data_IF_981698158001
#
_entry.id   IF_981698158001
#
_cell.length_a   1.000
_cell.length_b   1.000
_cell.length_c   1.000
_cell.angle_alpha   90.00
_cell.angle_beta   90.00
_cell.angle_gamma   90.00
#
_symmetry.space_group_name_H-M   'P 1'
#
loop_
_entity.id
_entity.type
_entity.pdbx_description
1 polymer ?
#
# COMPACT_ATOMS: atom_id res chain seq x y z
N UNK A 1 27.94 47.60 15.00
CA UNK A 1 27.73 46.68 13.73
C UNK A 1 27.82 45.51 13.40
N UNK A 2 28.65 44.97 14.72
CA UNK A 2 29.68 43.67 14.67
C UNK A 2 28.26 42.78 15.33
N UNK A 3 27.48 42.90 16.17
CA UNK A 3 26.67 42.48 17.03
C UNK A 3 25.42 41.42 16.28
N UNK A 4 24.90 42.24 15.09
CA UNK A 4 23.77 42.04 14.56
C UNK A 4 24.15 40.85 13.13
N UNK A 5 25.67 41.06 12.88
CA UNK A 5 26.48 39.87 12.03
C UNK A 5 26.11 38.04 12.72
N UNK A 6 26.75 38.40 14.01
CA UNK A 6 27.00 37.50 14.50
C UNK A 6 25.86 36.40 15.29
N UNK A 7 24.54 37.54 15.49
CA UNK A 7 23.40 36.70 15.38
C UNK A 7 23.12 35.94 14.77
N UNK A 8 22.73 36.20 13.61
CA UNK A 8 22.44 36.10 11.96
C UNK A 8 23.56 34.73 11.86
N UNK A 9 24.52 34.43 12.28
CA UNK A 9 25.22 33.81 11.36
C UNK A 9 25.33 32.21 12.84
N UNK A 10 25.07 32.47 13.70
CA UNK A 10 24.31 31.62 14.67
C UNK A 10 22.42 31.10 14.38
N UNK A 11 21.68 31.73 14.10
CA UNK A 11 20.42 31.20 13.67
C UNK A 11 20.50 30.33 12.39
N UNK A 12 21.62 30.76 11.36
CA UNK A 12 21.67 30.11 10.18
C UNK A 12 22.37 28.79 11.05
N UNK A 13 23.67 28.42 11.79
CA UNK A 13 23.63 27.31 12.01
C UNK A 13 23.27 26.35 12.49
N UNK A 14 22.06 27.01 13.55
CA UNK A 14 21.31 26.31 14.27
C UNK A 14 20.12 25.44 13.43
N UNK A 15 19.32 26.33 11.88
CA UNK A 15 18.89 25.86 11.36
C UNK A 15 19.42 24.87 10.29
N UNK A 16 20.66 24.26 10.55
CA UNK A 16 21.56 23.29 9.42
C UNK A 16 21.75 22.04 10.84
N UNK A 17 21.36 21.85 11.85
CA UNK A 17 21.29 20.95 12.95
C UNK A 17 20.28 20.02 12.73
N UNK A 18 19.28 20.70 12.24
CA UNK A 18 17.78 19.94 12.20
C UNK A 18 17.41 18.89 11.26
N UNK A 19 18.68 18.38 11.03
CA UNK A 19 18.01 17.42 9.73
C UNK A 19 17.22 16.10 10.28
N UNK A 20 16.34 16.96 9.61
CA UNK A 20 15.17 15.68 9.95
C UNK A 20 15.06 14.35 9.39
N UNK A 21 15.36 13.41 9.39
CA UNK A 21 15.34 11.95 8.90
C UNK A 21 13.49 12.12 8.90
N UNK A 22 12.91 12.39 7.81
CA UNK A 22 11.27 11.97 7.40
C UNK A 22 11.67 10.96 6.40
N UNK A 23 11.10 9.80 7.03
CA UNK A 23 10.69 8.47 6.69
C UNK A 23 9.42 8.69 5.53
N UNK A 24 9.83 8.23 4.17
CA UNK A 24 8.41 7.94 3.47
C UNK A 24 7.54 7.36 4.20
N UNK A 25 6.08 6.86 4.46
CA UNK A 25 5.09 5.93 4.45
C UNK A 25 4.57 5.61 3.22
N UNK A 26 4.36 4.73 3.25
CA UNK A 26 3.60 3.73 1.60
C UNK A 26 2.36 3.34 2.35
N UNK A 27 1.63 2.93 1.64
CA UNK A 27 0.06 2.25 1.85
C UNK A 27 0.27 1.23 0.37
N UNK A 28 -0.41 -0.21 0.46
CA UNK A 28 -0.59 -1.17 -0.53
C UNK A 28 -1.63 -0.30 -1.32
N UNK A 29 -1.77 -0.34 -2.67
CA UNK A 29 -2.98 0.21 -2.76
C UNK A 29 -3.73 -1.21 -4.29
N UNK A 30 -4.29 -1.76 -4.22
CA UNK A 30 -4.40 -2.78 -4.78
C UNK A 30 -5.37 -2.17 -6.23
N UNK A 31 -4.49 -2.04 -7.40
CA UNK A 31 -5.24 -1.42 -8.78
C UNK A 31 -6.39 -2.70 -8.86
N UNK A 32 -6.02 -3.93 -9.04
CA UNK A 32 -6.83 -4.77 -10.03
C UNK A 32 -8.61 -4.27 -9.03
N UNK A 33 -8.82 -3.88 -8.13
CA UNK A 33 -10.02 -3.37 -7.80
C UNK A 33 -10.46 -1.60 -8.38
N UNK A 34 -9.79 -1.29 -9.40
CA UNK A 34 -10.48 -0.14 -10.17
C UNK A 34 -10.83 0.09 -11.44
N UNK A 35 -11.60 -1.36 -11.57
CA UNK A 35 -12.04 -1.29 -12.89
C UNK A 35 -13.09 0.17 -13.48
N UNK A 36 -12.86 0.28 -13.90
CA UNK A 36 -13.85 2.11 -14.50
C UNK A 36 -13.62 3.04 -13.68
N UNK A 37 -12.38 3.22 -13.03
CA UNK A 37 -11.73 4.28 -12.41
C UNK A 37 -11.45 5.12 -13.37
N UNK A 38 -11.19 6.44 -13.32
CA UNK A 38 -11.09 7.82 -14.13
C UNK A 38 -9.54 8.60 -13.28
N UNK A 39 -9.10 9.44 -13.65
CA UNK A 39 -7.86 10.32 -13.60
C UNK A 39 -8.58 10.74 -12.21
N UNK A 40 -9.66 11.44 -12.23
CA UNK A 40 -10.50 12.08 -11.26
C UNK A 40 -10.68 10.88 -9.82
N UNK A 41 -11.07 9.89 -10.25
CA UNK A 41 -11.14 8.67 -9.15
C UNK A 41 -9.98 8.60 -8.48
N UNK A 42 -8.69 8.22 -8.75
CA UNK A 42 -7.55 8.56 -8.72
C UNK A 42 -7.03 9.86 -7.58
N UNK A 43 -7.40 10.87 -8.13
CA UNK A 43 -7.19 12.36 -7.67
C UNK A 43 -7.86 12.47 -6.03
N UNK A 44 -8.75 11.60 -5.95
CA UNK A 44 -9.81 11.77 -4.62
C UNK A 44 -9.07 10.26 -4.15
N UNK A 45 -8.32 9.58 -4.07
CA UNK A 45 -8.02 8.25 -3.46
C UNK A 45 -6.57 9.18 -2.91
N UNK A 46 -6.12 9.65 -3.96
CA UNK A 46 -4.72 10.42 -3.76
C UNK A 46 -4.94 11.71 -2.61
N UNK A 47 -5.75 12.27 -3.10
CA UNK A 47 -6.21 13.59 -1.36
C UNK A 47 -6.11 12.98 -0.11
N UNK A 48 -7.38 11.75 0.05
CA UNK A 48 -7.72 11.02 1.10
C UNK A 48 -6.09 9.93 1.53
N UNK A 49 -5.48 10.01 1.15
CA UNK A 49 -3.70 9.56 1.08
C UNK A 49 -3.05 10.42 1.85
N UNK A 50 -3.05 11.79 0.90
CA UNK A 50 -2.46 12.68 1.94
C UNK A 50 -2.87 13.65 3.29
N UNK A 51 -4.12 13.73 3.09
CA UNK A 51 -4.92 13.92 4.37
C UNK A 51 -4.52 12.61 5.79
N UNK A 52 -4.05 11.43 5.41
CA UNK A 52 -3.88 10.78 5.63
C UNK A 52 -2.31 10.22 5.88
N UNK A 53 -1.35 11.42 5.82
CA UNK A 53 0.29 11.70 6.00
C UNK A 53 0.78 10.30 5.25
N UNK A 54 -0.11 9.93 4.21
CA UNK A 54 0.61 9.11 3.26
C UNK A 54 1.66 9.62 2.24
N UNK A 55 2.81 9.16 1.86
CA UNK A 55 3.56 9.99 1.03
C UNK A 55 3.37 9.14 -0.57
N UNK A 56 2.82 8.10 -0.61
CA UNK A 56 2.39 7.12 -1.38
C UNK A 56 1.99 5.79 -1.27
N UNK A 57 1.99 5.10 -2.73
CA UNK A 57 1.17 4.14 -3.00
C UNK A 57 2.23 3.37 -3.31
N UNK A 58 2.39 1.62 -2.74
CA UNK A 58 2.81 0.56 -3.83
C UNK A 58 1.86 -0.08 -3.97
N UNK A 59 1.65 0.23 -5.87
CA UNK A 59 0.64 -0.10 -6.56
C UNK A 59 0.56 -1.76 -7.07
N UNK A 60 0.04 -2.47 -6.33
CA UNK A 60 -0.09 -3.62 -6.46
C UNK A 60 -1.38 -4.17 -7.23
N UNK A 61 -0.91 -5.03 -8.52
CA UNK A 61 -1.18 -5.59 -9.72
C UNK A 61 -1.02 -6.95 -10.17
N UNK A 62 -1.75 -8.17 -10.48
CA UNK A 62 -1.09 -9.01 -11.25
C UNK A 62 -1.31 -9.02 -12.70
N UNK A 63 -0.40 -10.05 -13.16
CA UNK A 63 -0.35 -10.42 -14.71
C UNK A 63 -1.57 -10.78 -15.41
N UNK A 64 -1.54 -10.06 -16.75
CA UNK A 64 -2.17 -10.12 -17.63
C UNK A 64 -3.65 -9.78 -17.09
N UNK A 65 -3.85 -8.68 -16.67
CA UNK A 65 -5.52 -7.81 -16.28
C UNK A 65 -5.49 -7.05 -17.22
N UNK A 66 -6.27 -7.12 -17.77
CA UNK A 66 -6.96 -5.48 -18.83
C UNK A 66 -7.11 -4.42 -17.83
N UNK A 67 -8.02 -4.52 -16.51
CA UNK A 67 -7.27 -3.36 -15.71
C UNK A 67 -6.07 -2.58 -15.50
N UNK A 68 -5.14 -3.48 -15.39
CA UNK A 68 -3.39 -2.87 -15.09
C UNK A 68 -3.12 -2.41 -16.17
N UNK A 69 -3.64 -2.98 -17.80
CA UNK A 69 -3.07 -1.70 -18.72
C UNK A 69 -3.62 -0.65 -18.90
N UNK A 70 -5.12 -0.58 -18.66
CA UNK A 70 -6.15 0.47 -18.61
C UNK A 70 -5.86 1.67 -17.60
N UNK A 71 -5.32 1.35 -16.14
CA UNK A 71 -5.27 1.47 -15.29
C UNK A 71 -4.04 2.08 -14.75
N UNK A 72 -2.98 2.04 -15.12
CA UNK A 72 -1.99 2.22 -14.58
C UNK A 72 -1.31 3.46 -15.21
N UNK A 73 -2.15 4.06 -16.52
CA UNK A 73 -1.49 5.03 -17.62
C UNK A 73 -2.28 6.00 -16.41
N UNK A 74 -3.52 6.05 -16.19
CA UNK A 74 -4.60 6.89 -15.67
C UNK A 74 -4.21 7.45 -13.90
N UNK A 75 -3.59 6.52 -13.65
CA UNK A 75 -3.09 6.57 -11.97
C UNK A 75 -1.75 7.69 -11.89
N UNK A 76 -0.73 6.91 -12.76
CA UNK A 76 0.85 7.61 -12.45
C UNK A 76 0.38 9.21 -13.55
N UNK A 77 -0.68 9.13 -14.00
CA UNK A 77 -1.66 10.66 -14.52
C UNK A 77 -1.78 11.74 -13.73
N UNK A 78 -2.88 11.09 -12.85
CA UNK A 78 -3.10 11.62 -11.67
C UNK A 78 -2.13 11.95 -10.40
N UNK A 79 -0.83 11.07 -10.15
CA UNK A 79 -0.07 11.30 -8.88
C UNK A 79 0.67 12.23 -9.80
N UNK A 80 1.20 12.47 -11.02
CA UNK A 80 1.95 13.41 -11.74
C UNK A 80 1.08 15.17 -11.36
N UNK A 81 -0.27 15.00 -11.48
CA UNK A 81 -0.60 16.17 -10.72
C UNK A 81 -1.12 16.56 -9.42
N UNK A 82 -0.94 15.61 -8.74
CA UNK A 82 -1.05 15.78 -7.59
C UNK A 82 0.43 16.10 -6.59
N UNK A 83 1.72 15.66 -7.33
CA UNK A 83 2.69 16.16 -6.70
C UNK A 83 3.19 14.45 -5.74
N UNK A 84 1.83 13.63 -5.85
CA UNK A 84 2.48 12.01 -4.96
C UNK A 84 3.00 11.20 -5.90
N UNK A 85 3.69 10.15 -4.79
CA UNK A 85 4.52 9.09 -5.24
C UNK A 85 3.78 6.96 -5.43
N UNK A 86 4.23 7.39 -6.59
CA UNK A 86 3.90 5.69 -7.19
C UNK A 86 5.41 5.07 -7.14
N UNK A 87 5.14 2.95 -6.27
CA UNK A 87 6.07 2.53 -7.28
C UNK A 87 5.22 1.52 -7.68
N UNK A 88 5.90 0.48 -8.43
CA UNK A 88 5.00 -0.83 -9.11
C UNK A 88 5.52 -2.04 -7.62
N UNK A 89 4.62 -2.42 -7.29
CA UNK A 89 4.58 -3.86 -6.33
C UNK A 89 4.03 -5.35 -7.31
N UNK A 90 4.71 -6.07 -7.71
CA UNK A 90 4.49 -7.00 -8.66
C UNK A 90 3.82 -7.92 -7.83
N UNK A 91 2.40 -8.39 -8.18
CA UNK A 91 1.54 -9.63 -7.81
C UNK A 91 2.28 -11.08 -8.28
N UNK A 92 2.85 -11.76 -7.66
CA UNK A 92 3.37 -12.92 -8.34
C UNK A 92 2.66 -14.02 -8.38
N UNK A 93 1.64 -13.78 -7.29
CA UNK A 93 0.96 -14.84 -6.78
C UNK A 93 -0.74 -14.70 -7.39
N UNK A 94 -1.11 -13.51 -7.38
CA UNK A 94 -2.54 -13.27 -7.59
C UNK A 94 -2.76 -13.53 -9.78
N UNK A 95 -1.90 -13.78 -10.42
CA UNK A 95 -2.34 -14.46 -12.05
C UNK A 95 -1.02 -14.83 -12.26
N UNK A 96 0.01 -16.04 -11.80
CA UNK A 96 0.86 -16.24 -11.84
C UNK A 96 2.38 -15.42 -12.03
N UNK A 97 3.73 -16.18 -12.01
CA UNK A 97 4.37 -15.83 -12.17
C UNK A 97 5.24 -14.38 -13.07
N UNK A 98 5.87 -13.35 -12.73
CA UNK A 98 6.11 -12.66 -13.94
C UNK A 98 7.39 -13.39 -14.77
N UNK A 99 7.04 -13.28 -16.39
CA UNK A 99 8.61 -13.20 -16.77
C UNK A 99 9.04 -11.89 -16.60
N UNK A 100 10.64 -12.24 -16.39
CA UNK A 100 11.60 -11.57 -16.36
C UNK A 100 11.45 -10.04 -16.88
N UNK A 101 11.21 -10.30 -18.53
CA UNK A 101 11.55 -9.06 -19.59
C UNK A 101 10.05 -8.13 -19.42
N UNK A 102 8.80 -8.75 -18.93
CA UNK A 102 7.81 -7.75 -18.92
C UNK A 102 8.09 -7.10 -17.98
N UNK A 103 8.68 -7.62 -16.53
CA UNK A 103 8.70 -6.86 -15.30
C UNK A 103 10.01 -5.77 -15.86
N UNK A 104 11.65 -5.68 -16.44
CA UNK A 104 11.65 -5.15 -16.88
C UNK A 104 11.51 -3.79 -17.63
N UNK A 105 10.47 -3.85 -18.37
CA UNK A 105 9.54 -3.14 -19.47
C UNK A 105 8.90 -2.40 -18.68
N UNK A 106 8.40 -3.37 -17.84
CA UNK A 106 7.43 -1.79 -16.99
C UNK A 106 8.16 -0.98 -15.80
N UNK A 107 9.26 -1.67 -15.40
CA UNK A 107 9.93 -0.93 -14.67
C UNK A 107 10.63 0.25 -15.33
N UNK A 108 10.70 -0.11 -16.40
CA UNK A 108 12.05 0.96 -17.84
C UNK A 108 10.92 2.08 -18.16
N UNK A 109 9.60 1.56 -17.93
CA UNK A 109 8.24 2.77 -18.55
C UNK A 109 8.16 3.95 -17.33
N UNK A 110 7.68 2.86 -17.06
CA UNK A 110 7.13 3.81 -15.31
C UNK A 110 7.83 5.06 -14.70
N UNK A 111 8.77 4.07 -14.50
CA UNK A 111 10.20 4.62 -13.88
C UNK A 111 10.95 6.00 -14.38
N UNK A 112 9.85 6.36 -15.43
CA UNK A 112 10.21 7.55 -16.73
C UNK A 112 9.42 8.44 -15.69
N UNK A 113 8.14 8.12 -15.42
CA UNK A 113 7.08 9.22 -14.45
C UNK A 113 8.05 9.89 -13.76
N UNK A 114 7.63 11.46 -13.16
CA UNK A 114 7.83 12.31 -12.23
C UNK A 114 6.90 11.85 -11.00
N UNK A 115 6.25 11.02 -10.57
CA UNK A 115 5.74 10.74 -9.65
C UNK A 115 6.12 9.15 -9.28
N UNK A 116 6.57 8.44 -9.91
CA UNK A 116 7.54 7.00 -9.84
C UNK A 116 8.70 7.62 -8.69
N UNK A 117 8.39 6.98 -7.29
CA UNK A 117 8.63 6.84 -6.52
C UNK A 117 10.82 6.26 -6.39
N UNK A 118 11.77 7.24 -6.58
CA UNK A 118 13.11 6.98 -6.20
C UNK A 118 13.31 7.22 -4.69
N UNK A 119 14.45 6.12 -4.25
CA UNK A 119 15.41 6.51 -3.17
C UNK A 119 16.89 7.07 -4.47
N UNK A 120 16.94 8.58 -3.87
CA UNK A 120 17.77 8.93 -4.69
C UNK A 120 17.95 8.71 -6.29
N UNK A 121 18.11 8.45 -6.88
CA UNK A 121 18.23 8.26 -8.30
C UNK A 121 17.49 6.47 -9.20
N UNK A 122 17.31 5.87 -7.80
CA UNK A 122 17.30 4.58 -8.09
C UNK A 122 15.65 4.09 -7.79
N UNK A 123 14.70 3.92 -8.61
CA UNK A 123 13.69 3.51 -8.70
C UNK A 123 13.84 2.11 -7.66
N UNK A 124 12.03 2.48 -6.49
CA UNK A 124 12.08 1.62 -5.67
C UNK A 124 11.42 0.76 -6.60
N UNK A 125 11.22 -1.10 -6.31
CA UNK A 125 10.15 -2.06 -6.74
C UNK A 125 9.54 -3.00 -5.59
N UNK A 126 8.65 -3.37 -5.63
CA UNK A 126 8.48 -4.94 -4.37
C UNK A 126 7.63 -5.72 -5.24
N UNK A 127 7.30 -6.77 -4.23
CA UNK A 127 6.37 -7.77 -5.17
C UNK A 127 5.51 -8.14 -3.72
N UNK A 128 4.91 -8.80 -4.14
CA UNK A 128 3.92 -9.89 -3.26
C UNK A 128 4.27 -11.39 -3.75
N UNK A 129 4.64 -12.01 -2.73
CA UNK A 129 5.40 -13.23 -2.86
C UNK A 129 6.14 -13.54 -3.63
N UNK A 130 6.35 -14.72 -4.65
CA UNK A 130 7.36 -14.72 -5.92
C UNK A 130 9.23 -15.60 -5.27
N UNK A 131 8.90 -16.23 -4.35
CA UNK A 131 10.19 -16.35 -4.15
C UNK A 131 10.60 -17.24 -4.95
N UNK A 132 9.93 -17.92 -5.79
CA UNK A 132 10.78 -18.93 -6.93
C UNK A 132 10.78 -18.02 -8.55
N UNK A 133 10.81 -16.96 -8.13
CA UNK A 133 11.79 -15.74 -9.03
C UNK A 133 12.45 -15.32 -8.78
N UNK A 134 13.25 -15.13 -7.61
CA UNK A 134 14.05 -14.77 -6.74
C UNK A 134 15.80 -14.51 -7.67
N UNK A 135 15.87 -15.74 -8.49
CA UNK A 135 17.09 -15.51 -9.22
C UNK A 135 17.02 -14.35 -10.79
N UNK A 136 15.86 -14.21 -10.93
CA UNK A 136 15.66 -12.71 -12.13
C UNK A 136 15.62 -11.24 -11.72
N UNK A 137 15.85 -11.21 -9.95
CA UNK A 137 15.95 -10.22 -9.82
C UNK A 137 17.34 -9.55 -9.81
N UNK A 138 18.64 -10.10 -9.92
CA UNK A 138 19.81 -9.73 -9.83
C UNK A 138 20.37 -9.28 -11.75
N UNK A 139 19.52 -9.98 -12.27
CA UNK A 139 19.35 -9.27 -13.80
C UNK A 139 18.28 -8.05 -14.32
N UNK A 140 16.89 -8.16 -13.27
CA UNK A 140 16.09 -6.96 -13.49
C UNK A 140 16.49 -5.86 -12.74
N UNK A 141 17.58 -5.52 -11.43
CA UNK A 141 18.35 -4.64 -11.08
C UNK A 141 19.34 -4.02 -11.89
N UNK A 142 20.27 -5.11 -12.67
CA UNK A 142 21.19 -4.46 -13.47
C UNK A 142 20.64 -3.69 -14.78
N UNK A 143 19.54 -4.55 -15.38
CA UNK A 143 18.63 -3.32 -16.32
C UNK A 143 18.01 -2.65 -15.79
N UNK A 144 17.30 -2.20 -15.01
CA UNK A 144 16.35 -1.10 -13.90
C UNK A 144 17.04 -0.43 -13.01
N UNK A 145 18.64 -0.36 -13.04
CA UNK A 145 18.85 0.45 -11.98
C UNK A 145 19.16 -0.54 -10.34
N UNK A 146 20.22 -0.53 -10.14
CA UNK A 146 20.15 -1.31 -8.66
C UNK A 146 19.18 -0.95 -7.51
N UNK A 147 18.56 -1.62 -7.05
CA UNK A 147 17.31 -1.47 -6.02
C UNK A 147 18.63 -0.80 -5.13
N UNK A 148 18.48 0.74 -4.24
CA UNK A 148 19.29 1.17 -3.57
C UNK A 148 18.91 0.66 -1.53
N UNK A 149 18.20 -0.55 -1.84
CA UNK A 149 16.96 -0.62 -0.48
C UNK A 149 17.61 -2.36 -0.55
N UNK A 150 18.11 -2.83 0.12
CA UNK A 150 18.00 -4.05 1.25
C UNK A 150 17.44 -4.36 2.14
N UNK A 151 15.82 -4.67 2.56
CA UNK A 151 15.60 -4.32 4.26
C UNK A 151 16.29 -4.95 5.22
N UNK A 152 17.14 -3.89 5.31
CA UNK A 152 18.10 -4.56 6.48
C UNK A 152 17.55 -4.65 8.12
N UNK A 153 16.31 -4.16 8.64
CA UNK A 153 15.66 -4.63 9.68
C UNK A 153 14.27 -4.33 9.00
N UNK A 154 13.50 -5.27 10.04
CA UNK A 154 12.09 -5.50 10.15
C UNK A 154 11.55 -4.61 11.14
N UNK A 155 10.94 -3.58 11.14
CA UNK A 155 10.72 -2.52 12.45
C UNK A 155 9.67 -3.78 13.58
N UNK A 156 9.35 -3.64 14.51
CA UNK A 156 8.38 -4.18 15.55
C UNK A 156 7.23 -3.57 14.52
N UNK A 157 5.76 -4.78 14.60
CA UNK A 157 4.53 -4.09 14.33
C UNK A 157 3.92 -3.29 15.80
N UNK A 158 3.71 -1.85 14.91
CA UNK A 158 2.98 -1.23 15.69
C UNK A 158 1.57 -1.61 16.05
N UNK A 159 1.34 -1.90 17.26
CA UNK A 159 -0.09 -2.24 17.65
C UNK A 159 -0.93 -1.49 17.65
N UNK A 160 -1.68 -1.40 17.34
CA UNK A 160 -3.48 -0.12 16.93
C UNK A 160 -3.59 -0.27 18.52
N UNK A 161 -3.67 0.82 18.42
CA UNK A 161 -5.09 1.61 19.86
C UNK A 161 -5.94 0.18 20.30
N UNK A 162 -6.15 0.29 21.48
CA UNK A 162 -7.42 -0.54 21.99
C UNK A 162 -8.41 -0.08 20.99
N UNK A 163 -9.16 -1.29 21.10
CA UNK A 163 -10.67 -1.43 20.45
C UNK A 163 -11.76 -0.63 20.92
N UNK A 164 -12.53 0.36 19.87
CA UNK A 164 -13.43 0.10 19.80
C UNK A 164 -14.44 -0.57 19.50
N UNK A 165 -16.04 -0.77 19.68
CA UNK A 165 -16.63 -1.84 19.47
C UNK A 165 -16.08 -2.26 17.76
N UNK A 166 -16.23 -3.26 17.37
CA UNK A 166 -15.77 -3.82 15.89
C UNK A 166 -17.46 -3.29 14.81
N UNK A 167 -17.19 -2.92 13.63
CA UNK A 167 -17.91 -2.60 12.47
C UNK A 167 -18.30 -3.83 12.00
N UNK A 168 -19.40 -4.09 11.39
CA UNK A 168 -19.96 -4.96 10.69
C UNK A 168 -20.02 -4.03 8.75
N UNK A 169 -19.88 -4.72 7.83
CA UNK A 169 -20.43 -4.37 6.60
C UNK A 169 -22.22 -4.04 6.98
N UNK A 170 -22.49 -2.95 5.94
CA UNK A 170 -23.68 -2.90 5.48
C UNK A 170 -24.10 -4.04 5.13
N UNK A 171 -25.77 -4.12 4.74
CA UNK A 171 -26.85 -5.75 5.22
C UNK A 171 -26.30 -5.61 2.87
N UNK A 172 -26.07 -4.88 1.99
CA UNK A 172 -25.93 -4.80 1.16
C UNK A 172 -24.46 -5.37 0.57
N UNK A 173 -23.62 -5.21 1.26
CA UNK A 173 -22.18 -5.50 0.93
C UNK A 173 -21.91 -7.09 1.23
N UNK A 174 -20.58 -7.42 0.52
CA UNK A 174 -20.25 -8.94 0.49
C UNK A 174 -19.14 -8.65 2.01
N UNK A 175 -18.81 -10.63 2.08
CA UNK A 175 -17.77 -10.72 3.20
C UNK A 175 -16.18 -9.89 3.28
N UNK A 176 -15.59 -9.59 1.92
CA UNK A 176 -14.66 -8.87 2.02
C UNK A 176 -14.86 -7.45 2.52
N UNK A 177 -15.92 -6.85 3.06
CA UNK A 177 -15.83 -5.94 3.98
C UNK A 177 -15.65 -5.85 5.36
N UNK A 178 -15.88 -7.21 5.92
CA UNK A 178 -15.93 -7.93 6.98
C UNK A 178 -14.75 -7.64 8.37
N UNK A 179 -13.30 -7.63 7.34
CA UNK A 179 -12.33 -7.82 8.17
C UNK A 179 -12.03 -5.81 7.87
N UNK A 180 -12.76 -5.11 7.08
CA UNK A 180 -12.18 -4.02 6.82
C UNK A 180 -13.40 -2.90 8.11
N UNK A 181 -14.45 -3.25 8.01
CA UNK A 181 -15.19 -2.38 8.92
C UNK A 181 -14.59 -3.11 10.04
N UNK A 182 -14.48 -4.25 10.54
CA UNK A 182 -14.14 -4.60 12.07
C UNK A 182 -12.71 -3.59 12.24
N UNK A 183 -11.78 -3.74 11.32
CA UNK A 183 -10.62 -2.68 11.83
C UNK A 183 -10.79 -1.54 11.79
N UNK A 184 -11.68 -0.85 10.81
CA UNK A 184 -12.14 0.77 10.74
C UNK A 184 -12.75 1.09 11.77
N UNK A 185 -13.97 0.56 12.28
CA UNK A 185 -14.66 1.00 13.53
C UNK A 185 -14.03 0.48 14.23
N UNK A 186 -13.03 -0.33 14.71
CA UNK A 186 -12.64 -0.45 16.09
C UNK A 186 -11.76 0.47 16.45
N UNK A 187 -11.27 1.50 15.09
CA UNK A 187 -9.71 1.99 15.35
C UNK A 187 -10.83 3.66 15.12
N UNK A 188 -12.18 3.98 14.98
CA UNK A 188 -13.23 5.21 15.04
C UNK A 188 -13.40 6.21 14.03
N UNK A 189 -13.05 5.23 12.94
CA UNK A 189 -13.19 5.24 11.44
C UNK A 189 -14.46 4.40 11.37
N UNK A 190 -15.47 4.66 11.20
CA UNK A 190 -16.53 4.03 11.01
C UNK A 190 -17.38 4.60 9.27
N UNK A 191 -17.23 4.19 8.37
CA UNK A 191 -17.26 5.25 6.87
C UNK A 191 -19.22 4.23 6.75
N UNK A 192 -20.04 5.52 7.32
CA UNK A 192 -21.93 5.27 7.08
C UNK A 192 -22.18 4.52 5.55
N UNK A 193 -21.54 4.70 4.84
CA UNK A 193 -21.51 3.91 3.65
C UNK A 193 -21.26 2.53 3.21
N UNK A 194 -20.45 2.06 3.83
CA UNK A 194 -20.07 0.71 4.17
C UNK A 194 -20.04 0.08 5.54
N UNK A 195 -19.62 0.82 6.44
CA UNK A 195 -19.92 -0.35 7.75
C UNK A 195 -21.29 0.58 8.47
N UNK A 196 -21.26 -0.12 9.77
CA UNK A 196 -21.94 0.23 10.52
C UNK A 196 -21.86 -0.79 12.23
N UNK A 197 -22.08 0.06 13.50
CA UNK A 197 -21.61 -0.53 14.68
C UNK A 197 -23.14 -1.36 15.06
N UNK A 198 -23.78 -2.06 14.23
CA UNK A 198 -24.74 -2.72 14.88
C UNK A 198 -24.75 -4.02 13.43
N UNK A 199 -24.70 -4.96 14.05
CA UNK A 199 -24.65 -5.99 13.12
C UNK A 199 -25.94 -6.24 13.07
N UNK A 200 -26.12 -6.51 11.46
CA UNK A 200 -27.48 -6.27 11.10
C UNK A 200 -28.00 -7.84 10.91
N UNK A 201 -29.38 -8.12 11.41
CA UNK A 201 -29.95 -9.22 11.24
C UNK A 201 -29.99 -9.79 9.71
N UNK A 202 -29.32 -10.63 9.23
CA UNK A 202 -29.63 -11.36 8.31
C UNK A 202 -30.67 -12.37 8.08
N UNK A 203 -31.83 -12.14 7.56
CA UNK A 203 -32.30 -13.80 7.36
C UNK A 203 -31.80 -14.28 6.14
N UNK A 204 -31.25 -15.67 6.53
CA UNK A 204 -30.77 -16.89 5.59
C UNK A 204 -30.14 -16.43 4.28
N UNK A 205 -29.11 -16.63 4.15
CA UNK A 205 -28.11 -16.03 2.73
C UNK A 205 -26.63 -16.53 3.04
N UNK A 206 -26.08 -17.24 3.01
CA UNK A 206 -24.08 -17.12 2.20
C UNK A 206 -23.44 -16.39 3.38
N UNK A 207 -23.65 -17.07 4.25
CA UNK A 207 -22.27 -16.73 4.91
C UNK A 207 -22.70 -18.57 5.06
N UNK A 208 -20.98 -19.05 4.38
CA UNK A 208 -20.19 -19.85 4.95
C UNK A 208 -19.22 -19.40 6.34
N UNK A 209 -19.89 -19.12 7.62
CA UNK A 209 -18.67 -18.72 8.21
C UNK A 209 -17.86 -19.47 8.64
N UNK A 210 -16.55 -19.11 8.19
CA UNK A 210 -15.34 -19.42 9.28
C UNK A 210 -15.74 -18.49 10.29
N UNK A 211 -16.02 -19.87 11.99
CA UNK A 211 -16.65 -19.17 12.77
C UNK A 211 -15.87 -18.38 13.59
N UNK A 212 -16.21 -17.05 13.62
CA UNK A 212 -15.49 -16.10 14.54
C UNK A 212 -15.56 -16.03 15.77
N UNK A 213 -14.76 -16.00 16.80
CA UNK A 213 -15.15 -15.68 18.23
C UNK A 213 -15.74 -14.24 18.71
N UNK A 214 -16.42 -13.84 19.87
CA UNK A 214 -16.88 -12.88 20.32
C UNK A 214 -15.75 -11.97 20.32
N UNK A 215 -14.58 -11.74 20.07
CA UNK A 215 -13.67 -10.79 19.36
C UNK A 215 -12.94 -10.76 18.68
N UNK A 216 -13.93 -11.23 17.52
CA UNK A 216 -13.85 -11.14 15.49
C UNK A 216 -12.41 -12.36 15.51
N UNK A 217 -12.14 -13.02 16.16
CA UNK A 217 -10.81 -14.25 15.43
C UNK A 217 -11.34 -15.52 14.89
N UNK A 218 -11.02 -16.06 13.64
CA UNK A 218 -11.24 -17.49 13.59
C UNK A 218 -11.20 -18.25 14.25
N UNK A 219 -11.73 -18.46 14.39
CA UNK A 219 -12.16 -19.93 15.43
C UNK A 219 -11.32 -21.08 15.69
N UNK A 220 -10.93 -21.44 14.21
CA UNK A 220 -9.86 -22.30 13.44
C UNK A 220 -8.56 -21.98 13.05
N UNK A 221 -7.68 -21.39 14.01
CA UNK A 221 -6.23 -21.04 13.52
C UNK A 221 -5.50 -22.22 12.98
N UNK A 222 -6.27 -23.52 12.94
CA UNK A 222 -5.28 -24.65 12.28
C UNK A 222 -5.16 -24.72 11.42
N UNK A 223 -6.25 -24.21 10.73
CA UNK A 223 -6.56 -23.86 9.00
C UNK A 223 -5.37 -23.04 8.13
N UNK A 224 -5.27 -22.18 9.05
CA UNK A 224 -4.92 -20.76 8.39
C UNK A 224 -3.53 -20.72 8.51
N UNK A 225 -2.90 -21.30 9.95
CA UNK A 225 -1.35 -21.73 10.22
C UNK A 225 -0.80 -22.87 8.69
N UNK A 226 -1.69 -23.64 8.28
CA UNK A 226 -1.50 -24.52 7.03
C UNK A 226 -0.70 -23.75 5.66
N UNK A 227 -1.16 -22.47 5.94
CA UNK A 227 -1.53 -21.61 4.57
C UNK A 227 -0.28 -20.76 4.52
N UNK A 228 0.80 -20.32 6.05
CA UNK A 228 1.71 -19.88 6.32
C UNK A 228 2.67 -20.60 6.87
N UNK A 229 3.11 -21.70 6.69
CA UNK A 229 4.19 -22.33 6.87
C UNK A 229 5.21 -22.21 6.18
N UNK A 230 5.31 -21.28 5.72
CA UNK A 230 6.44 -21.09 4.39
C UNK A 230 7.89 -19.99 4.76
N UNK A 231 7.14 -19.21 5.66
CA UNK A 231 8.08 -17.83 5.54
C UNK A 231 9.68 -18.29 6.69
N UNK A 232 10.42 -18.36 5.68
CA UNK A 232 12.08 -18.03 5.80
C UNK A 232 12.18 -17.35 4.92
#
# INVERSE_FOLDING_TARGET
MIGCRLFAGLLALALWIVQIQAKSVFAHFMLSNTAGFTVADYQREIGLAQEAHIDGFAVNFSMDEDTTDANLPLFFTAAESEGFKLFLSFDYAGNGAWPQGTVITMIKKYAASSAYFRRGSQPLVSTFEGPKSSSDWPTIKKETGPSPCTCSIKGRMVQPPASKPVGYPLANLGSEYIGLCAFACSRGYCPPSACTQTRPAVPGGIFKETPLDDDGKVKDMAACKAANSGLL
#
